data_IF_014838268610
#
_entry.id   IF_014838268610
#
_cell.length_a   1.000
_cell.length_b   1.000
_cell.length_c   1.000
_cell.angle_alpha   90.00
_cell.angle_beta   90.00
_cell.angle_gamma   90.00
#
_symmetry.space_group_name_H-M   'P 1'
#
loop_
_entity.id
_entity.type
_entity.pdbx_description
1 polymer ?
#
# COMPACT_ATOMS: atom_id res chain seq x y z
N UNK A 1 -17.75 -10.32 2.38
CA UNK A 1 -16.91 -10.48 1.27
C UNK A 1 -16.34 -11.57 0.61
N UNK A 2 -16.59 -11.61 -0.54
CA UNK A 2 -15.59 -12.77 -0.90
C UNK A 2 -14.30 -11.90 -1.50
N UNK A 3 -13.33 -12.90 -0.84
CA UNK A 3 -11.80 -12.51 -1.37
C UNK A 3 -11.91 -12.88 -3.23
N UNK A 4 -12.22 -12.89 -3.94
CA UNK A 4 -12.20 -13.95 -5.30
C UNK A 4 -13.18 -12.30 -5.58
N UNK A 5 -14.33 -12.00 -5.03
CA UNK A 5 -14.81 -10.52 -6.01
C UNK A 5 -13.21 -9.54 -5.65
N UNK A 6 -12.95 -9.15 -4.95
CA UNK A 6 -11.79 -8.32 -4.91
C UNK A 6 -10.67 -8.10 -5.96
N UNK A 7 -10.37 -9.52 -6.51
CA UNK A 7 -9.34 -10.23 -7.63
C UNK A 7 -9.87 -9.17 -8.76
N UNK A 8 -10.84 -9.30 -8.40
CA UNK A 8 -11.67 -8.11 -10.09
C UNK A 8 -11.54 -7.06 -9.89
N UNK A 9 -11.63 -6.57 -8.80
CA UNK A 9 -11.40 -4.66 -8.19
C UNK A 9 -10.52 -4.26 -8.48
N UNK A 10 -10.07 -2.84 -8.72
CA UNK A 10 -9.08 -2.36 -8.58
C UNK A 10 -9.15 -1.26 -7.30
N UNK A 11 -8.10 -1.68 -6.27
CA UNK A 11 -8.34 -1.20 -5.07
C UNK A 11 -7.99 0.81 -5.59
N UNK A 12 -8.20 0.85 -4.00
CA UNK A 12 -8.66 2.64 -4.18
C UNK A 12 -7.33 3.18 -4.19
N UNK A 13 -6.70 2.97 -3.65
CA UNK A 13 -5.13 3.57 -3.89
C UNK A 13 -3.84 3.29 -5.37
N UNK A 14 -4.63 2.36 -6.15
CA UNK A 14 -4.24 2.49 -7.68
C UNK A 14 -5.33 2.83 -8.63
N UNK A 15 -6.45 3.90 -8.24
CA UNK A 15 -6.88 3.95 -9.27
C UNK A 15 -6.53 5.37 -9.99
N UNK A 16 -5.51 5.81 -9.10
CA UNK A 16 -4.71 7.30 -10.39
C UNK A 16 -5.77 8.39 -10.53
N UNK A 17 -6.80 8.66 -9.99
CA UNK A 17 -7.28 9.68 -10.30
C UNK A 17 -8.00 10.68 -9.16
N UNK A 18 -6.75 10.57 -7.62
CA UNK A 18 -6.58 11.82 -7.10
C UNK A 18 -5.41 12.97 -7.16
N UNK A 19 -5.31 14.15 -7.22
CA UNK A 19 -4.34 15.35 -7.10
C UNK A 19 -2.86 14.05 -7.43
N UNK A 20 -2.06 14.97 -8.37
CA UNK A 20 -0.53 14.41 -8.48
C UNK A 20 -0.63 13.41 -8.77
N UNK A 21 -1.70 12.13 -9.20
CA UNK A 21 -1.71 10.94 -9.74
C UNK A 21 -0.40 10.43 -10.52
N UNK A 22 -0.07 11.43 -11.45
CA UNK A 22 1.23 10.84 -12.21
C UNK A 22 2.29 10.47 -11.62
N UNK A 23 2.82 11.30 -10.64
CA UNK A 23 3.63 10.49 -9.35
C UNK A 23 3.22 10.20 -7.84
N UNK A 24 2.34 10.78 -7.78
CA UNK A 24 1.77 10.47 -6.41
C UNK A 24 0.82 8.94 -6.51
N UNK A 25 1.02 7.69 -5.90
CA UNK A 25 0.33 6.48 -6.14
C UNK A 25 -0.93 6.52 -4.98
N UNK A 26 -0.54 7.32 -3.64
CA UNK A 26 -1.54 7.34 -2.85
C UNK A 26 -0.84 8.08 -1.57
N UNK A 27 -1.86 8.51 -0.80
CA UNK A 27 -1.90 9.19 0.42
C UNK A 27 -2.00 8.06 1.38
N UNK A 28 -1.47 7.59 2.64
CA UNK A 28 -2.00 6.66 3.68
C UNK A 28 -2.45 7.39 4.79
N UNK A 29 -2.83 7.33 6.18
CA UNK A 29 -2.50 7.21 7.51
C UNK A 29 -2.87 6.02 8.09
N UNK A 30 -2.39 6.26 8.77
CA UNK A 30 -2.17 4.86 9.95
C UNK A 30 -2.41 5.02 11.61
N UNK A 31 -2.86 4.48 12.20
CA UNK A 31 -2.86 4.83 14.17
C UNK A 31 -3.02 3.60 14.23
N UNK A 32 -1.99 3.75 15.50
CA UNK A 32 -2.08 2.62 16.69
C UNK A 32 -2.43 2.71 17.44
N UNK A 33 -3.34 1.93 18.17
CA UNK A 33 -4.35 1.86 19.61
C UNK A 33 -4.09 0.53 20.08
N UNK A 34 -4.20 0.50 21.48
CA UNK A 34 -4.34 -0.53 22.43
C UNK A 34 -5.47 -0.78 23.18
N UNK A 35 -6.25 -1.32 23.86
CA UNK A 35 -7.23 -1.75 24.66
C UNK A 35 -6.65 -1.22 26.17
N UNK A 36 -7.47 -0.64 26.45
CA UNK A 36 -6.33 -0.48 28.14
C UNK A 36 -6.63 -1.52 29.29
N UNK A 37 -7.29 -2.35 29.07
CA UNK A 37 -7.31 -3.98 29.83
C UNK A 37 -7.05 -4.93 29.64
N UNK A 38 -6.22 -4.78 28.29
CA UNK A 38 -5.57 -6.29 27.57
C UNK A 38 -3.73 -6.25 28.25
N UNK A 39 -3.14 -6.93 28.22
CA UNK A 39 -1.78 -6.44 27.79
C UNK A 39 -1.41 -6.83 26.40
N UNK A 40 -0.32 -5.84 26.32
CA UNK A 40 0.21 -5.65 24.52
C UNK A 40 0.61 -7.09 24.09
N UNK A 41 0.29 -7.49 22.46
CA UNK A 41 0.19 -8.21 21.80
C UNK A 41 1.40 -8.92 21.55
N UNK A 42 2.48 -8.23 22.31
CA UNK A 42 3.90 -8.75 22.43
C UNK A 42 4.04 -9.31 24.12
N UNK A 43 3.46 -9.18 24.93
CA UNK A 43 3.50 -10.49 25.99
C UNK A 43 1.49 -11.08 26.30
N UNK A 44 1.25 -10.64 25.10
CA UNK A 44 -0.46 -11.63 25.27
C UNK A 44 -0.06 -13.14 24.87
N UNK A 45 -0.74 -14.22 25.71
CA UNK A 45 -1.01 -15.16 25.20
C UNK A 45 -2.19 -15.37 24.35
N UNK A 46 -2.13 -16.51 23.50
CA UNK A 46 -2.96 -17.31 22.68
C UNK A 46 -4.71 -17.00 23.38
N UNK A 47 -4.89 -17.08 24.36
CA UNK A 47 -6.25 -16.83 25.10
C UNK A 47 -6.50 -15.52 24.92
N UNK A 48 -5.21 -14.29 25.45
CA UNK A 48 -5.64 -12.96 25.52
C UNK A 48 -5.94 -12.67 24.20
N UNK A 49 -5.08 -13.11 23.01
CA UNK A 49 -5.59 -12.69 21.93
C UNK A 49 -7.05 -13.26 21.05
N UNK A 50 -7.24 -14.11 21.98
CA UNK A 50 -8.55 -14.89 21.10
C UNK A 50 -9.67 -13.85 21.61
N UNK A 51 -9.55 -12.96 23.30
CA UNK A 51 -10.44 -12.28 24.32
C UNK A 51 -9.83 -10.81 23.40
N UNK A 52 -8.89 -10.63 23.15
CA UNK A 52 -8.78 -8.90 22.19
C UNK A 52 -9.57 -8.93 21.11
N UNK A 53 -9.14 -10.36 19.96
CA UNK A 53 -9.93 -10.14 19.05
C UNK A 53 -11.49 -10.03 19.08
N UNK A 54 -11.85 -11.21 19.48
CA UNK A 54 -13.28 -10.83 20.01
C UNK A 54 -13.98 -9.71 20.43
N UNK A 55 -13.55 -9.06 21.44
CA UNK A 55 -13.97 -8.05 22.29
C UNK A 55 -14.12 -6.60 20.85
N UNK A 56 -12.69 -6.41 20.19
CA UNK A 56 -12.55 -6.13 19.31
C UNK A 56 -13.88 -6.23 18.39
N UNK A 57 -13.80 -6.97 17.93
CA UNK A 57 -14.72 -7.42 17.04
C UNK A 57 -16.25 -7.11 17.39
N UNK A 58 -16.60 -7.64 18.45
CA UNK A 58 -18.22 -7.26 19.09
C UNK A 58 -18.01 -5.50 19.02
N UNK A 59 -17.27 -5.00 19.61
CA UNK A 59 -17.20 -3.07 19.73
C UNK A 59 -17.26 -2.57 18.57
N UNK A 60 -16.43 -3.16 17.22
CA UNK A 60 -16.48 -2.36 16.69
C UNK A 60 -17.89 -2.52 15.43
N UNK A 61 -18.22 -3.89 15.61
CA UNK A 61 -19.43 -4.30 14.77
C UNK A 61 -20.82 -3.11 15.23
N UNK A 62 -20.75 -3.16 16.80
CA UNK A 62 -21.46 -1.67 17.58
C UNK A 62 -21.16 -0.31 17.15
N UNK A 63 -19.77 -0.41 16.69
CA UNK A 63 -19.85 1.80 16.29
C UNK A 63 -20.78 1.95 15.17
N UNK A 64 -20.59 3.27 14.98
CA UNK A 64 -21.14 3.92 13.42
C UNK A 64 -20.18 3.06 12.31
N UNK A 65 -18.63 3.12 12.30
CA UNK A 65 -17.79 2.76 11.26
C UNK A 65 -18.19 1.55 10.93
N UNK A 66 -18.47 0.40 11.83
CA UNK A 66 -18.36 -1.14 11.89
C UNK A 66 -19.53 -1.36 11.11
N UNK A 67 -20.36 -0.30 10.74
CA UNK A 67 -21.51 -1.13 9.54
C UNK A 67 -21.36 -0.75 8.39
N UNK A 68 -20.62 -0.40 7.87
CA UNK A 68 -19.60 -0.39 6.36
C UNK A 68 -18.48 -1.46 6.39
N UNK A 69 -18.28 -2.13 7.45
CA UNK A 69 -16.95 -2.89 7.11
C UNK A 69 -17.51 -4.59 7.36
N UNK A 70 -16.43 -4.91 6.33
CA UNK A 70 -16.78 -6.26 6.14
C UNK A 70 -15.52 -7.18 7.08
N UNK A 71 -15.75 -7.73 8.57
CA UNK A 71 -14.64 -8.47 9.37
C UNK A 71 -14.36 -10.40 8.00
N UNK A 72 -13.26 -10.26 8.02
CA UNK A 72 -12.09 -11.49 7.66
C UNK A 72 -11.12 -11.80 9.31
N UNK A 73 -11.22 -13.14 9.33
CA UNK A 73 -10.62 -14.14 10.23
C UNK A 73 -9.17 -14.10 9.29
N UNK A 74 -8.47 -13.37 9.49
CA UNK A 74 -7.01 -13.69 8.87
C UNK A 74 -6.10 -15.22 9.26
N UNK A 75 -6.80 -14.92 10.29
CA UNK A 75 -5.84 -16.32 10.81
C UNK A 75 -6.29 -18.12 10.45
N UNK A 76 -7.64 -18.20 10.03
CA UNK A 76 -7.89 -18.99 8.80
C UNK A 76 -7.92 -19.08 7.35
N UNK A 77 -7.24 -18.15 6.99
CA UNK A 77 -7.09 -18.32 5.58
C UNK A 77 -5.84 -19.15 5.43
N UNK A 78 -5.90 -19.43 4.19
CA UNK A 78 -4.50 -19.93 3.62
C UNK A 78 -3.39 -18.69 2.87
N UNK A 79 -1.95 -19.09 2.89
CA UNK A 79 -0.93 -18.60 2.86
C UNK A 79 -1.17 -17.74 1.44
N UNK A 80 -1.97 -17.75 0.20
CA UNK A 80 -2.31 -17.24 -1.04
C UNK A 80 -3.19 -16.04 -0.66
N UNK A 81 -4.55 -16.76 0.41
CA UNK A 81 -5.15 -15.37 0.50
C UNK A 81 -5.04 -14.00 1.37
N UNK A 82 -3.81 -14.58 2.60
CA UNK A 82 -2.82 -13.81 3.11
C UNK A 82 -2.02 -12.71 2.18
N UNK A 83 -1.36 -13.60 1.50
CA UNK A 83 -0.57 -12.66 0.46
C UNK A 83 -1.28 -12.08 0.09
N UNK A 84 -2.56 -12.34 -0.62
CA UNK A 84 -3.55 -11.81 -1.47
C UNK A 84 -3.90 -10.18 -1.00
N UNK A 85 -4.00 -10.30 0.70
CA UNK A 85 -4.89 -8.93 1.16
C UNK A 85 -3.25 -7.68 1.15
N UNK A 86 -2.16 -8.75 1.53
CA UNK A 86 -0.83 -7.88 1.58
C UNK A 86 -0.45 -7.44 0.00
N UNK A 87 -0.52 -7.84 -0.95
CA UNK A 87 -0.69 -7.41 -2.35
C UNK A 87 -1.33 -6.08 -2.62
N UNK A 88 -2.69 -5.94 -1.93
CA UNK A 88 -3.60 -4.81 -1.81
C UNK A 88 -3.44 -3.93 -1.04
N UNK A 89 -2.24 -4.09 0.15
CA UNK A 89 -2.39 -2.78 0.71
C UNK A 89 -2.87 -2.84 2.15
N UNK A 90 -3.98 -4.01 2.00
CA UNK A 90 -5.05 -4.16 2.90
C UNK A 90 -4.63 -4.44 4.33
N UNK A 91 -3.69 -5.54 4.76
CA UNK A 91 -2.93 -5.87 5.69
C UNK A 91 -1.40 -5.42 5.70
N UNK A 92 -0.87 -5.71 6.98
CA UNK A 92 0.86 -5.74 6.63
C UNK A 92 1.30 -6.90 6.96
N UNK A 93 2.47 -7.09 6.38
CA UNK A 93 3.01 -8.70 6.37
C UNK A 93 3.25 -9.18 7.99
N UNK A 94 3.61 -8.21 8.43
CA UNK A 94 3.57 -8.39 9.99
C UNK A 94 2.21 -9.22 10.62
N UNK A 95 0.91 -8.77 10.32
CA UNK A 95 -0.40 -9.59 10.64
C UNK A 95 -0.17 -10.70 9.90
N UNK A 96 -0.21 -10.87 8.29
CA UNK A 96 0.06 -11.98 7.69
C UNK A 96 0.74 -12.98 7.80
N UNK A 97 1.48 -12.91 8.76
CA UNK A 97 2.91 -13.62 9.44
C UNK A 97 2.72 -13.90 10.67
N UNK A 98 1.89 -13.32 11.05
CA UNK A 98 1.63 -13.66 12.75
C UNK A 98 0.89 -14.63 13.09
N UNK A 99 1.20 -15.22 14.50
CA UNK A 99 0.23 -16.69 15.18
C UNK A 99 -0.78 -16.23 16.11
N UNK A 100 -1.76 -17.13 16.44
CA UNK A 100 -2.94 -16.64 17.18
C UNK A 100 -3.92 -15.78 16.11
N UNK A 101 -5.37 -15.45 17.34
CA UNK A 101 -6.26 -14.87 16.45
C UNK A 101 -6.16 -13.52 16.12
N UNK A 102 -6.03 -13.12 14.77
CA UNK A 102 -5.98 -12.46 14.43
C UNK A 102 -6.92 -11.51 12.81
N UNK A 103 -7.11 -10.34 12.54
CA UNK A 103 -8.44 -10.32 11.72
C UNK A 103 -8.32 -9.02 11.11
N UNK A 104 -9.13 -8.43 10.37
CA UNK A 104 -8.96 -7.07 9.29
C UNK A 104 -10.11 -7.28 9.23
N UNK A 105 -11.11 -5.94 9.52
CA UNK A 105 -12.23 -5.37 9.17
C UNK A 105 -12.10 -4.16 7.96
N UNK A 106 -12.54 -4.50 6.73
CA UNK A 106 -12.10 -3.71 5.60
C UNK A 106 -13.80 -3.16 4.78
N UNK A 107 -13.88 -1.91 4.64
CA UNK A 107 -14.60 -1.42 3.57
C UNK A 107 -15.10 -1.49 2.24
N UNK A 108 -16.08 -1.11 1.56
CA UNK A 108 -15.77 -1.91 0.61
C UNK A 108 -15.19 -1.30 -0.79
N UNK A 109 -14.87 -0.33 -0.77
CA UNK A 109 -13.74 0.70 -1.39
C UNK A 109 -11.99 0.37 -1.24
N UNK A 110 -12.34 -0.30 -0.37
CA UNK A 110 -10.82 -0.58 0.23
C UNK A 110 -10.01 0.67 0.69
N UNK A 111 -10.54 1.68 0.95
CA UNK A 111 -10.53 2.86 1.81
C UNK A 111 -9.88 2.78 2.85
N UNK A 112 -10.84 2.07 3.87
CA UNK A 112 -10.65 1.52 5.36
C UNK A 112 -10.20 0.57 5.62
N UNK A 113 -8.92 0.02 6.32
CA UNK A 113 -8.88 -1.42 6.98
C UNK A 113 -8.28 -1.06 8.54
N UNK A 114 -9.28 -1.92 9.48
CA UNK A 114 -8.83 -2.30 10.41
C UNK A 114 -8.37 -3.31 11.21
N UNK A 115 -6.82 -3.72 11.43
CA UNK A 115 -6.05 -4.52 11.45
C UNK A 115 -5.76 -5.14 13.28
N UNK A 116 -6.49 -6.15 13.38
CA UNK A 116 -6.45 -6.55 14.52
C UNK A 116 -5.26 -7.69 15.37
N UNK A 117 -4.69 -7.42 16.41
CA UNK A 117 -3.78 -8.13 16.71
C UNK A 117 -2.58 -8.73 15.82
N UNK A 118 -1.60 -7.38 15.26
CA UNK A 118 -1.04 -7.14 14.53
C UNK A 118 0.10 -6.72 15.26
N UNK A 119 1.16 -5.80 15.63
CA UNK A 119 1.82 -5.39 16.05
C UNK A 119 1.17 -4.54 17.86
N UNK A 120 0.18 -4.06 17.67
CA UNK A 120 -0.75 -3.24 18.56
C UNK A 120 -2.17 -4.05 18.32
N UNK A 121 -3.04 -4.09 19.64
CA UNK A 121 -4.26 -4.50 19.78
C UNK A 121 -5.15 -4.19 18.04
N UNK A 122 -5.36 -2.87 17.84
CA UNK A 122 -5.62 -2.33 16.81
C UNK A 122 -4.81 -1.25 16.04
N UNK A 123 -4.72 -1.50 14.34
CA UNK A 123 -4.06 -0.56 13.70
C UNK A 123 -5.10 -0.11 12.47
N UNK A 124 -6.10 1.22 12.86
CA UNK A 124 -6.49 1.53 11.90
C UNK A 124 -5.92 2.28 10.48
N UNK A 125 -5.87 2.11 9.33
CA UNK A 125 -5.37 2.72 8.32
C UNK A 125 -6.67 3.22 7.31
N UNK A 126 -6.15 4.07 6.74
CA UNK A 126 -6.87 4.94 5.84
C UNK A 126 -6.15 5.18 4.66
N UNK A 127 -6.45 5.39 3.46
CA UNK A 127 -5.73 5.05 1.97
C UNK A 127 -6.42 6.11 0.93
N UNK A 128 -5.84 6.84 0.27
CA UNK A 128 -6.60 7.52 -0.83
C UNK A 128 -5.56 7.76 -2.31
N UNK A 129 -6.25 7.54 -3.27
CA UNK A 129 -5.28 7.56 -4.81
C UNK A 129 -5.05 8.81 -4.60
N UNK A 130 -3.34 9.36 -5.10
CA UNK A 130 -2.90 10.53 -5.27
C UNK A 130 -2.50 11.19 -3.69
N UNK A 131 -2.44 12.92 -4.29
CA UNK A 131 -1.94 13.42 -2.94
C UNK A 131 -3.17 14.40 -2.39
N UNK A 132 -3.99 13.40 -1.24
CA UNK A 132 -5.14 13.81 -0.58
C UNK A 132 -4.99 13.39 0.73
N UNK A 133 -3.45 14.17 1.71
CA UNK A 133 -3.38 13.88 3.04
C UNK A 133 -4.99 14.36 4.45
N UNK A 134 -5.19 15.07 3.57
CA UNK A 134 -6.87 16.06 4.25
C UNK A 134 -7.74 15.05 4.26
N UNK A 135 -7.91 14.52 3.06
CA UNK A 135 -8.99 13.71 2.96
C UNK A 135 -9.26 13.09 3.73
N UNK A 136 -7.44 11.99 3.72
CA UNK A 136 -7.50 10.79 4.55
C UNK A 136 -7.29 10.86 6.21
N UNK A 137 -6.60 12.12 6.45
CA UNK A 137 -6.77 12.32 8.11
C UNK A 137 -8.46 12.68 8.21
N UNK A 138 -8.78 13.30 7.78
CA UNK A 138 -10.29 13.48 7.87
C UNK A 138 -11.04 12.46 8.43
N UNK A 139 -11.08 11.08 7.26
CA UNK A 139 -11.59 10.28 7.70
C UNK A 139 -11.22 8.83 8.44
N UNK A 140 -9.88 8.82 8.50
CA UNK A 140 -9.50 8.02 9.75
C UNK A 140 -9.98 8.81 11.09
N UNK A 141 -9.93 10.07 11.40
CA UNK A 141 -10.08 10.73 12.36
C UNK A 141 -11.88 10.14 12.89
N UNK A 142 -12.46 10.57 11.79
CA UNK A 142 -14.02 9.73 12.46
C UNK A 142 -14.00 8.60 12.38
N UNK A 143 -13.22 7.52 11.85
CA UNK A 143 -13.21 5.90 12.16
C UNK A 143 -12.32 6.11 13.39
N UNK A 144 -11.16 6.45 13.63
CA UNK A 144 -10.56 6.38 15.31
C UNK A 144 -11.65 7.50 16.19
N UNK A 145 -12.53 8.27 16.21
CA UNK A 145 -13.30 8.80 17.40
C UNK A 145 -14.69 7.89 17.54
N UNK A 146 -15.07 7.20 16.51
CA UNK A 146 -16.31 5.92 16.50
C UNK A 146 -15.82 4.93 16.94
N UNK A 147 -14.76 4.32 17.05
CA UNK A 147 -14.05 2.90 17.30
C UNK A 147 -13.61 3.47 18.70
N UNK A 148 -13.02 4.71 19.32
CA UNK A 148 -12.96 5.19 20.88
C UNK A 148 -14.03 5.36 21.34
N UNK A 149 -15.40 5.78 20.77
CA UNK A 149 -16.39 6.22 21.99
C UNK A 149 -16.67 4.66 22.26
N UNK A 150 -16.35 3.57 21.85
CA UNK A 150 -16.84 1.85 22.37
C UNK A 150 -15.76 0.93 22.49
N UNK A 151 -14.07 1.22 22.67
CA UNK A 151 -13.10 0.87 22.88
C UNK A 151 -12.69 1.77 23.71
N UNK A 152 -12.20 1.51 25.38
CA UNK A 152 -11.26 2.60 25.73
C UNK A 152 -9.87 1.71 25.13
N UNK A 153 -9.38 3.19 24.67
CA UNK A 153 -8.14 2.88 24.50
C UNK A 153 -6.61 3.32 25.87
N UNK A 154 -5.62 2.53 25.23
CA UNK A 154 -5.06 2.71 26.31
C UNK A 154 -3.92 4.36 26.28
N UNK A 155 -4.35 5.11 27.07
CA UNK A 155 -3.66 6.61 26.83
C UNK A 155 -3.20 6.79 28.34
N UNK A 156 -2.26 7.22 28.51
CA UNK A 156 -1.86 8.58 29.07
C UNK A 156 -1.25 9.59 28.89
N UNK A 157 -1.81 10.36 29.99
CA UNK A 157 -2.13 12.30 30.20
C UNK A 157 -0.74 12.59 29.51
N UNK A 158 0.58 12.17 30.25
CA UNK A 158 2.03 12.50 29.50
C UNK A 158 2.32 12.08 28.14
N UNK A 159 2.03 10.95 27.83
CA UNK A 159 2.84 9.76 27.07
C UNK A 159 1.50 10.11 25.76
N UNK A 160 0.59 10.00 25.69
CA UNK A 160 -0.26 9.94 24.81
C UNK A 160 -1.27 8.53 24.07
N UNK A 161 -1.44 8.35 23.35
CA UNK A 161 -1.33 6.84 23.50
C UNK A 161 -0.57 5.92 23.44
N UNK A 162 -0.53 4.47 24.59
CA UNK A 162 0.77 3.77 24.63
C UNK A 162 0.59 2.39 23.59
N UNK A 163 1.49 2.27 22.93
CA UNK A 163 1.81 1.76 22.04
C UNK A 163 2.81 0.23 21.95
N UNK A 164 2.56 -0.60 21.53
CA UNK A 164 3.95 -1.87 21.94
C UNK A 164 5.12 -0.97 21.33
N UNK A 165 5.01 -0.65 20.09
CA UNK A 165 6.82 0.02 19.77
C UNK A 165 6.76 1.44 20.01
N UNK A 166 8.05 1.72 20.68
CA UNK A 166 7.85 3.14 21.87
C UNK A 166 8.07 4.13 20.52
N UNK A 167 8.28 4.06 18.99
CA UNK A 167 8.18 5.08 17.95
C UNK A 167 7.29 5.59 17.74
N UNK A 168 5.64 4.25 18.16
CA UNK A 168 3.92 4.60 17.90
C UNK A 168 3.69 5.67 19.03
N UNK A 169 4.60 5.59 20.29
CA UNK A 169 3.84 6.23 21.66
C UNK A 169 3.78 8.06 21.16
N UNK A 170 2.81 7.91 21.93
CA UNK A 170 2.36 9.89 21.65
C UNK A 170 0.64 10.20 20.76
N UNK A 171 1.16 10.34 19.72
CA UNK A 171 -0.37 10.08 18.74
C UNK A 171 -0.25 8.70 17.73
N UNK A 172 0.69 7.59 17.97
CA UNK A 172 0.40 6.33 17.01
C UNK A 172 0.20 6.62 15.49
N UNK A 173 0.25 7.94 15.18
CA UNK A 173 0.19 8.20 13.75
C UNK A 173 1.39 8.25 12.79
N UNK A 174 0.79 7.44 11.43
CA UNK A 174 2.14 7.12 10.40
C UNK A 174 1.43 7.70 9.41
N UNK A 175 1.91 8.80 8.95
CA UNK A 175 1.39 9.57 8.06
C UNK A 175 2.08 8.82 6.58
N UNK A 176 1.92 8.55 5.75
CA UNK A 176 2.49 8.61 4.18
C UNK A 176 1.74 8.80 3.01
N UNK A 177 2.83 8.52 1.92
CA UNK A 177 2.48 8.94 0.99
C UNK A 177 3.95 8.35 -0.52
N UNK A 178 2.91 7.41 -1.27
CA UNK A 178 3.66 6.39 -2.26
C UNK A 178 3.92 7.38 -3.58
N UNK A 179 5.09 7.77 -3.87
CA UNK A 179 5.58 8.05 -4.99
C UNK A 179 6.42 7.04 -5.82
N UNK A 180 6.17 7.50 -7.66
CA UNK A 180 6.81 6.98 -8.31
C UNK A 180 7.81 7.61 -8.97
N UNK A 181 8.95 7.53 -8.88
CA UNK A 181 10.39 8.18 -9.13
C UNK A 181 11.11 7.86 -9.87
N UNK A 182 10.41 7.36 -10.64
CA UNK A 182 11.49 7.07 -12.11
C UNK A 182 13.02 7.62 -12.67
N UNK A 183 12.05 9.01 -12.83
CA UNK A 183 13.29 9.91 -13.94
C UNK A 183 14.26 10.52 -12.49
N UNK A 184 14.42 10.56 -11.26
CA UNK A 184 15.65 10.38 -9.97
C UNK A 184 16.30 9.25 -10.32
N UNK A 185 15.38 8.07 -10.24
CA UNK A 185 16.67 6.94 -10.16
C UNK A 185 17.15 6.92 -11.58
N UNK A 186 16.85 7.05 -13.00
CA UNK A 186 17.65 7.12 -13.94
C UNK A 186 18.58 8.66 -14.28
N UNK A 187 18.41 9.69 -13.48
CA UNK A 187 19.42 10.26 -13.45
C UNK A 187 20.20 10.29 -12.42
N UNK A 188 19.99 9.54 -11.75
CA UNK A 188 20.91 9.46 -10.77
C UNK A 188 20.78 9.82 -9.21
N UNK A 189 19.71 10.76 -8.91
CA UNK A 189 19.25 11.77 -8.42
C UNK A 189 18.48 11.29 -6.62
N UNK A 190 18.54 10.19 -6.67
CA UNK A 190 17.36 9.35 -5.47
C UNK A 190 18.30 9.14 -4.48
N UNK A 191 19.02 8.88 -4.32
CA UNK A 191 20.34 8.88 -2.95
C UNK A 191 20.19 10.21 -2.12
N UNK A 192 20.92 11.06 -3.76
CA UNK A 192 20.45 12.59 -2.83
C UNK A 192 19.58 12.98 -1.73
N UNK A 193 18.27 13.18 -3.09
CA UNK A 193 16.97 13.24 -2.17
C UNK A 193 16.74 12.55 -1.30
N UNK A 194 17.61 11.15 -0.63
CA UNK A 194 16.61 10.33 0.36
C UNK A 194 17.52 10.63 1.30
N UNK A 195 18.69 10.71 1.59
CA UNK A 195 19.62 11.51 2.39
C UNK A 195 19.10 12.67 3.17
N UNK A 196 18.86 13.31 2.08
CA UNK A 196 17.97 14.81 2.77
C UNK A 196 16.65 14.60 3.59
N UNK A 197 16.12 13.63 2.99
CA UNK A 197 14.56 13.56 3.72
C UNK A 197 15.32 12.78 5.03
N UNK A 198 16.39 12.02 5.16
CA UNK A 198 16.80 11.54 6.87
C UNK A 198 17.24 12.30 7.20
N UNK A 199 17.46 13.48 7.19
CA UNK A 199 18.40 14.83 7.96
C UNK A 199 16.87 15.62 8.37
N UNK A 200 15.71 15.52 8.07
CA UNK A 200 14.66 15.93 8.74
C UNK A 200 13.27 15.13 9.31
N UNK A 201 14.24 14.04 9.70
CA UNK A 201 13.22 12.69 10.26
C UNK A 201 12.33 12.38 9.40
N UNK A 202 12.22 12.01 8.06
CA UNK A 202 11.42 10.95 7.15
C UNK A 202 12.16 10.21 6.68
N UNK A 203 11.16 8.54 7.00
CA UNK A 203 11.84 7.12 6.55
C UNK A 203 11.14 7.07 4.89
N UNK A 204 12.29 6.31 4.23
CA UNK A 204 12.16 5.59 3.00
C UNK A 204 11.93 4.53 2.87
N UNK A 205 11.24 4.08 2.55
CA UNK A 205 10.99 2.60 1.96
C UNK A 205 10.22 2.28 0.63
N UNK A 206 10.55 0.93 0.61
CA UNK A 206 9.69 0.12 -0.74
C UNK A 206 8.13 -0.22 -0.88
N UNK A 207 8.00 -0.22 -2.09
CA UNK A 207 6.41 -0.50 -1.91
C UNK A 207 5.55 -1.11 -0.95
N UNK A 208 6.65 -2.12 -0.41
CA UNK A 208 5.95 -2.89 0.55
C UNK A 208 6.57 -2.53 2.11
N UNK A 209 6.69 -1.60 2.42
CA UNK A 209 7.12 -1.04 3.65
C UNK A 209 8.19 -1.37 3.70
N UNK A 210 8.66 -1.85 5.77
CA UNK A 210 10.01 -1.79 6.23
C UNK A 210 10.78 -2.73 5.97
N UNK A 211 12.17 -3.26 5.76
CA UNK A 211 12.82 -3.89 4.95
C UNK A 211 13.23 -4.21 3.53
N UNK A 212 11.76 -3.88 2.77
CA UNK A 212 11.36 -3.54 1.41
C UNK A 212 12.40 -3.32 0.27
N UNK A 213 12.93 -3.81 -0.57
CA UNK A 213 13.65 -3.20 -1.52
C UNK A 213 12.44 -2.20 -2.34
N UNK A 214 13.26 -1.16 -2.83
CA UNK A 214 12.18 -0.55 -4.23
C UNK A 214 12.24 -1.49 -5.15
N UNK A 215 10.75 -1.99 -5.98
CA UNK A 215 10.63 -2.33 -6.48
C UNK A 215 9.84 -1.06 -7.61
N UNK A 216 10.22 -1.30 -9.07
CA UNK A 216 9.46 -0.30 -9.69
C UNK A 216 9.81 1.28 -9.42
N UNK A 217 10.63 1.85 -8.77
CA UNK A 217 11.08 2.50 -8.86
C UNK A 217 9.89 3.33 -7.96
N UNK A 218 8.80 2.45 -6.91
CA UNK A 218 7.85 3.30 -6.10
C UNK A 218 8.38 3.16 -4.66
N UNK A 219 8.37 4.52 -3.97
CA UNK A 219 8.63 4.77 -2.76
C UNK A 219 8.04 5.68 -1.77
N UNK A 220 7.41 4.90 -0.74
CA UNK A 220 7.09 5.45 0.48
C UNK A 220 8.14 6.54 1.17
N UNK A 221 7.37 7.57 1.18
CA UNK A 221 8.02 8.60 1.96
C UNK A 221 7.14 8.51 3.38
N UNK A 222 7.25 8.74 4.90
CA UNK A 222 6.56 9.08 6.25
C UNK A 222 7.44 9.15 7.52
N UNK A 223 6.55 9.75 8.36
CA UNK A 223 7.56 10.29 9.50
C UNK A 223 7.92 8.76 10.33
N UNK A 224 9.41 9.40 11.33
CA UNK A 224 9.62 8.37 12.22
C UNK A 224 9.34 8.00 13.68
N UNK A 225 9.15 9.05 13.81
CA UNK A 225 8.73 9.48 15.22
C UNK A 225 7.56 10.07 15.45
N UNK A 226 6.70 9.86 16.94
CA UNK A 226 5.41 10.36 17.08
C UNK A 226 5.18 11.31 18.51
N UNK A 227 6.51 10.65 19.11
CA UNK A 227 6.34 11.63 20.73
C UNK A 227 6.77 13.05 20.35
N UNK A 228 6.02 13.91 21.19
CA UNK A 228 6.67 15.44 21.11
C UNK A 228 5.80 16.14 19.81
N UNK A 229 5.29 15.43 18.95
CA UNK A 229 4.75 16.32 18.08
C UNK A 229 3.06 15.62 18.20
N UNK A 230 1.84 17.11 17.51
CA UNK A 230 0.93 16.73 17.51
C UNK A 230 0.78 15.96 16.03
N UNK A 231 -0.27 15.48 15.84
CA UNK A 231 -1.07 14.76 14.18
C UNK A 231 -0.75 16.02 13.00
N UNK A 232 -0.74 17.12 13.40
CA UNK A 232 -0.94 18.15 12.47
C UNK A 232 0.25 18.46 12.04
N UNK A 233 1.40 18.48 13.15
CA UNK A 233 2.48 19.40 12.76
C UNK A 233 3.11 17.41 11.87
N UNK A 234 2.68 16.50 11.95
CA UNK A 234 3.23 15.36 11.39
C UNK A 234 2.35 15.18 9.78
N UNK A 235 1.59 15.78 9.90
CA UNK A 235 0.59 15.55 8.58
C UNK A 235 1.03 16.88 7.51
N UNK A 236 1.33 18.30 8.08
CA UNK A 236 2.07 19.30 7.61
C UNK A 236 3.73 19.09 7.18
N UNK A 237 4.30 18.21 7.91
CA UNK A 237 5.49 18.00 8.13
C UNK A 237 5.75 16.70 6.39
N UNK A 238 5.01 15.79 6.62
CA UNK A 238 4.80 14.96 5.49
C UNK A 238 4.28 15.88 3.84
N UNK A 239 3.04 16.91 4.34
CA UNK A 239 2.67 17.82 3.66
C UNK A 239 3.60 18.90 2.40
N UNK A 240 4.16 19.41 3.41
CA UNK A 240 5.41 20.27 2.97
C UNK A 240 6.82 19.56 2.12
N UNK A 241 6.82 18.67 1.82
CA UNK A 241 7.97 17.84 1.59
C UNK A 241 7.74 17.09 0.38
N UNK A 242 6.45 16.50 0.31
CA UNK A 242 5.97 16.13 -1.03
C UNK A 242 5.74 16.42 -2.21
N UNK A 243 5.39 18.17 -2.50
CA UNK A 243 5.28 19.00 -3.41
C UNK A 243 6.71 19.09 -3.91
N UNK A 244 7.77 19.08 -3.26
CA UNK A 244 9.12 19.66 -3.14
C UNK A 244 9.83 18.04 -4.36
N UNK A 245 9.57 17.29 -4.03
CA UNK A 245 9.81 15.41 -4.68
C UNK A 245 8.81 15.67 -6.09
N UNK A 246 7.99 15.57 -6.06
CA UNK A 246 7.09 16.10 -7.17
C UNK A 246 8.01 16.73 -8.58
N UNK A 247 7.96 17.71 -8.06
CA UNK A 247 8.81 18.96 -8.45
C UNK A 247 10.13 18.57 -9.14
N UNK A 248 10.81 18.24 -7.98
CA UNK A 248 12.34 17.21 -8.58
C UNK A 248 12.19 15.92 -9.44
N UNK A 249 11.35 15.41 -9.40
CA UNK A 249 10.76 14.36 -10.43
C UNK A 249 10.38 14.58 -11.78
N UNK A 250 9.60 15.61 -11.59
CA UNK A 250 8.62 16.61 -13.01
C UNK A 250 10.13 17.19 -13.75
N UNK A 251 10.94 17.98 -13.18
CA UNK A 251 12.10 18.78 -13.63
C UNK A 251 13.01 17.18 -14.58
N UNK A 252 13.61 16.48 -13.34
CA UNK A 252 13.96 14.91 -14.14
C UNK A 252 13.57 14.68 -15.36
N UNK A 253 12.31 14.44 -15.56
CA UNK A 253 11.22 13.54 -16.46
C UNK A 253 11.71 15.33 -18.00
N UNK A 254 11.45 16.27 -17.30
CA UNK A 254 11.95 17.28 -18.68
C UNK A 254 13.03 17.14 -19.13
N UNK A 255 14.14 17.06 -18.05
CA UNK A 255 15.58 16.59 -18.21
C UNK A 255 15.70 15.49 -19.24
N UNK A 256 15.21 14.54 -19.05
CA UNK A 256 15.33 13.21 -19.86
C UNK A 256 14.72 13.23 -21.47
N UNK A 257 13.50 14.14 -21.24
CA UNK A 257 13.18 14.46 -22.68
C UNK A 257 13.76 15.09 -23.32
N UNK A 258 14.51 16.44 -22.63
CA UNK A 258 14.81 17.27 -23.81
C UNK A 258 16.61 16.82 -24.01
N UNK A 259 17.30 16.28 -22.85
CA UNK A 259 18.55 15.52 -23.26
C UNK A 259 18.82 14.63 -23.91
N UNK A 260 17.92 13.49 -23.58
CA UNK A 260 17.97 12.20 -23.82
C UNK A 260 16.54 11.11 -24.42
N UNK A 261 15.60 11.98 -25.05
CA UNK A 261 14.57 11.67 -25.71
C UNK A 261 14.66 10.20 -25.80
N UNK A 262 15.93 9.82 -27.49
CA UNK A 262 15.51 8.81 -27.75
C UNK A 262 16.29 7.42 -27.08
N UNK A 263 17.17 7.67 -25.99
CA UNK A 263 17.59 6.66 -24.95
C UNK A 263 16.33 6.33 -24.23
N UNK A 264 15.50 7.38 -23.86
CA UNK A 264 14.09 7.20 -22.53
C UNK A 264 13.06 6.85 -23.44
N UNK A 265 12.81 6.75 -24.81
CA UNK A 265 11.81 6.25 -26.16
C UNK A 265 12.12 4.68 -25.67
N UNK A 266 14.16 4.69 -26.28
CA UNK A 266 14.17 2.73 -26.89
C UNK A 266 13.93 2.17 -25.43
N UNK A 267 14.57 2.88 -24.07
CA UNK A 267 14.02 1.65 -23.09
C UNK A 267 12.44 1.35 -22.65
N UNK A 268 11.37 2.31 -22.70
CA UNK A 268 10.33 2.43 -22.66
C UNK A 268 9.80 1.33 -23.65
N UNK A 269 10.36 1.47 -25.41
CA UNK A 269 9.96 1.11 -26.04
C UNK A 269 10.38 -0.53 -25.80
N UNK A 270 11.27 -0.83 -25.64
CA UNK A 270 11.93 -2.32 -25.26
C UNK A 270 10.98 -3.12 -23.84
N UNK A 271 11.09 -2.12 -22.88
CA UNK A 271 9.55 -2.29 -21.99
C UNK A 271 8.78 -2.89 -22.03
N UNK A 272 7.81 -2.25 -23.17
CA UNK A 272 6.36 -2.20 -23.43
C UNK A 272 6.96 -3.55 -24.78
N UNK A 273 7.41 -3.45 -25.23
CA UNK A 273 8.00 -4.69 -26.50
C UNK A 273 8.29 -6.47 -25.79
N UNK A 274 9.05 -6.37 -24.25
CA UNK A 274 9.22 -7.25 -23.76
C UNK A 274 7.46 -7.52 -22.87
N UNK A 275 6.90 -7.05 -22.09
CA UNK A 275 5.58 -6.85 -21.62
C UNK A 275 4.81 -7.59 -22.67
N UNK A 276 4.57 -7.26 -23.91
CA UNK A 276 3.71 -7.86 -24.85
C UNK A 276 4.22 -8.78 -25.76
N UNK A 277 5.30 -9.64 -25.45
CA UNK A 277 6.12 -10.92 -26.19
C UNK A 277 6.72 -12.00 -25.14
N UNK A 278 7.20 -11.75 -23.97
CA UNK A 278 7.94 -12.26 -22.79
C UNK A 278 6.91 -13.92 -23.00
N UNK A 279 7.37 -14.86 -22.82
CA UNK A 279 6.93 -16.36 -22.50
C UNK A 279 7.24 -16.75 -21.21
N UNK A 280 7.93 -16.07 -20.61
CA UNK A 280 8.20 -16.22 -18.85
C UNK A 280 8.55 -14.95 -17.67
N UNK A 281 8.04 -14.50 -17.23
CA UNK A 281 8.65 -13.22 -16.23
C UNK A 281 8.60 -12.85 -15.40
N UNK A 282 9.46 -13.09 -14.06
CA UNK A 282 9.25 -12.83 -12.85
C UNK A 282 8.23 -11.39 -12.21
N UNK A 283 7.82 -11.63 -10.62
CA UNK A 283 7.37 -10.41 -10.52
C UNK A 283 8.24 -9.02 -10.27
N UNK A 284 9.30 -8.91 -9.86
CA UNK A 284 10.23 -8.11 -9.79
C UNK A 284 10.33 -7.37 -11.07
N UNK A 285 10.73 -8.11 -12.33
CA UNK A 285 11.02 -7.54 -13.49
C UNK A 285 9.81 -7.01 -14.01
N UNK A 286 8.91 -8.11 -13.83
CA UNK A 286 7.09 -6.64 -14.24
C UNK A 286 7.30 -5.60 -13.77
N UNK A 287 7.73 -5.62 -12.42
CA UNK A 287 7.49 -3.97 -11.93
C UNK A 287 8.70 -3.40 -12.17
N UNK A 288 9.59 -3.79 -12.49
CA UNK A 288 10.24 -2.92 -13.47
C UNK A 288 10.18 -2.30 -14.64
N UNK A 289 9.95 -2.73 -15.11
CA UNK A 289 9.28 -2.87 -17.07
C UNK A 289 7.78 -1.86 -16.81
N UNK A 290 6.71 -2.60 -16.03
CA UNK A 290 5.97 -1.32 -15.85
C UNK A 290 6.02 0.08 -15.33
N UNK A 291 6.80 0.07 -14.23
CA UNK A 291 7.55 1.39 -14.00
C UNK A 291 7.77 2.10 -15.34
N UNK A 292 8.50 1.61 -16.41
CA UNK A 292 9.11 2.05 -17.66
C UNK A 292 8.39 2.58 -18.29
N UNK A 293 7.20 1.76 -18.48
CA UNK A 293 6.04 1.52 -19.78
C UNK A 293 5.19 2.98 -19.12
N UNK A 294 4.81 2.77 -17.32
CA UNK A 294 3.87 3.86 -17.20
C UNK A 294 4.69 5.15 -16.99
N UNK A 295 5.95 5.31 -16.93
CA UNK A 295 6.53 6.52 -17.06
C UNK A 295 6.41 6.91 -18.50
N UNK A 296 7.02 6.09 -19.57
CA UNK A 296 6.28 6.35 -21.14
C UNK A 296 5.41 6.88 -21.52
N UNK A 297 3.86 5.95 -20.94
CA UNK A 297 2.89 6.90 -21.07
C UNK A 297 2.67 8.51 -20.48
N UNK A 298 2.78 8.43 -19.27
CA UNK A 298 3.00 9.87 -18.67
C UNK A 298 3.73 11.10 -19.56
N UNK A 299 4.88 10.62 -20.42
CA UNK A 299 5.55 11.46 -21.24
C UNK A 299 5.25 11.53 -22.48
N UNK A 300 3.89 10.99 -22.78
CA UNK A 300 3.37 10.66 -24.28
C UNK A 300 4.39 9.75 -25.45
N UNK A 301 5.15 8.75 -24.71
CA UNK A 301 5.96 8.79 -25.88
C UNK A 301 5.13 6.98 -26.32
N UNK A 302 4.31 6.84 -25.25
CA UNK A 302 3.12 5.47 -25.85
C UNK A 302 1.34 5.94 -25.77
N UNK A 303 1.35 5.50 -26.64
CA UNK A 303 -0.48 6.38 -26.88
C UNK A 303 -1.38 5.29 -27.04
N UNK A 304 -1.07 3.78 -26.76
CA UNK A 304 -2.22 3.36 -26.74
C UNK A 304 -2.68 2.68 -25.33
N UNK A 305 -1.82 2.62 -24.39
CA UNK A 305 -2.15 2.26 -23.49
C UNK A 305 -2.80 3.56 -22.03
N UNK A 306 -3.65 2.84 -21.26
CA UNK A 306 -4.32 3.73 -20.37
C UNK A 306 -3.39 3.51 -18.95
N UNK A 307 -2.81 4.61 -18.06
CA UNK A 307 -2.43 4.73 -16.80
C UNK A 307 -3.18 4.16 -16.16
N UNK A 308 -4.32 3.68 -15.99
CA UNK A 308 -5.06 3.04 -15.34
C UNK A 308 -4.63 1.27 -15.45
N UNK A 309 -4.94 1.39 -16.53
CA UNK A 309 -4.65 -0.24 -17.02
C UNK A 309 -3.00 -0.86 -16.38
N UNK A 310 -1.97 0.33 -16.82
CA UNK A 310 -0.66 -0.25 -16.24
C UNK A 310 -0.80 -0.08 -14.37
N UNK A 311 -1.21 0.94 -13.45
CA UNK A 311 -1.74 0.84 -12.26
C UNK A 311 -2.31 -0.68 -11.53
N UNK A 312 -3.43 -0.84 -12.69
CA UNK A 312 -4.00 -1.88 -12.06
C UNK A 312 -2.82 -3.43 -12.31
N UNK A 313 -2.52 -3.66 -13.36
CA UNK A 313 -1.52 -4.32 -14.05
C UNK A 313 -0.14 -4.45 -12.57
N UNK A 314 0.24 -3.50 -12.10
CA UNK A 314 1.57 -3.34 -10.88
C UNK A 314 0.78 -4.43 -9.93
N UNK A 315 -0.66 -4.60 -9.08
CA UNK A 315 -1.05 -5.59 -8.36
C UNK A 315 -1.47 -6.90 -9.16
N UNK A 316 -2.29 -6.83 -10.02
CA UNK A 316 -2.71 -8.06 -10.63
C UNK A 316 -1.51 -9.10 -11.02
N UNK A 317 -0.76 -8.73 -11.47
CA UNK A 317 0.68 -9.54 -11.91
C UNK A 317 1.40 -9.93 -10.69
N UNK A 318 0.85 -9.78 -9.59
CA UNK A 318 1.88 -9.72 -7.80
C UNK A 318 1.47 -11.63 -7.86
N UNK A 319 1.94 -12.43 -7.52
CA UNK A 319 1.90 -13.71 -6.75
C UNK A 319 0.57 -14.54 -6.85
N UNK A 320 0.46 -13.64 -5.36
CA UNK A 320 -0.94 -14.11 -4.89
C UNK A 320 -2.57 -14.06 -5.78
N UNK A 321 -2.09 -12.61 -6.25
CA UNK A 321 -3.46 -12.16 -6.78
C UNK A 321 -3.27 -12.72 -8.17
N UNK A 322 -2.71 -12.93 -9.00
CA UNK A 322 -2.62 -13.46 -10.07
C UNK A 322 -2.59 -15.45 -10.04
N UNK A 323 -2.63 -15.62 -8.75
CA UNK A 323 -3.30 -17.33 -8.72
C UNK A 323 -5.04 -17.02 -7.94
N UNK A 324 -5.59 -16.09 -7.54
CA UNK A 324 -6.73 -16.18 -7.17
C UNK A 324 -7.17 -15.52 -8.27
N UNK A 325 -6.98 -14.86 -9.31
CA UNK A 325 -7.28 -14.64 -10.77
C UNK A 325 -7.79 -16.11 -11.43
N UNK A 326 -6.54 -16.97 -11.52
CA UNK A 326 -6.96 -18.33 -12.08
C UNK A 326 -7.55 -18.81 -11.10
N UNK A 327 -7.99 -19.22 -9.85
CA UNK A 327 -8.28 -20.09 -9.09
C UNK A 327 -7.61 -21.29 -8.62
N UNK A 328 -6.11 -21.34 -8.96
CA UNK A 328 -5.18 -22.18 -8.83
C UNK A 328 -3.85 -21.68 -7.95
N UNK A 329 -3.59 -22.90 -6.97
CA UNK A 329 -2.22 -22.50 -6.67
C UNK A 329 -1.62 -22.86 -7.73
N UNK A 330 0.30 -22.42 -7.73
CA UNK A 330 0.93 -22.38 -8.84
C UNK A 330 2.36 -22.34 -8.03
N UNK A 331 3.27 -23.14 -8.62
CA UNK A 331 4.37 -22.71 -8.32
C UNK A 331 5.70 -22.02 -9.03
N UNK A 332 6.55 -21.48 -8.59
CA UNK A 332 7.16 -20.01 -8.86
C UNK A 332 7.44 -20.10 -10.74
N UNK A 333 7.42 -21.40 -11.39
CA UNK A 333 7.69 -21.66 -12.53
C UNK A 333 6.86 -21.08 -13.11
N UNK A 334 5.38 -21.62 -12.75
CA UNK A 334 4.25 -21.40 -13.52
C UNK A 334 3.41 -20.24 -13.17
N UNK A 335 3.49 -19.31 -12.26
CA UNK A 335 3.49 -18.12 -12.12
C UNK A 335 4.18 -16.96 -12.85
N UNK A 336 5.38 -17.40 -13.18
CA UNK A 336 6.04 -16.89 -14.24
C UNK A 336 5.73 -17.12 -15.35
N UNK A 337 5.35 -18.28 -16.06
CA UNK A 337 4.37 -18.21 -17.40
C UNK A 337 3.33 -17.58 -17.27
N UNK A 338 2.27 -17.84 -16.55
CA UNK A 338 0.84 -17.28 -16.70
C UNK A 338 0.81 -16.19 -16.23
N UNK A 339 1.96 -15.50 -15.33
CA UNK A 339 2.04 -13.59 -15.58
C UNK A 339 2.53 -12.92 -17.00
N UNK A 340 3.22 -13.89 -17.50
CA UNK A 340 4.13 -13.87 -19.35
C UNK A 340 2.10 -13.98 -19.74
N UNK A 341 1.88 -14.78 -19.69
CA UNK A 341 -0.02 -14.94 -20.51
C UNK A 341 -0.65 -13.97 -20.44
N UNK A 342 -1.24 -13.90 -19.18
CA UNK A 342 -1.86 -12.53 -18.67
C UNK A 342 -1.10 -11.47 -19.09
N UNK A 343 0.09 -11.14 -18.99
CA UNK A 343 0.44 -9.44 -19.65
C UNK A 343 0.12 -9.41 -21.37
N UNK A 344 0.47 -10.55 -22.17
CA UNK A 344 0.21 -10.52 -23.55
C UNK A 344 -1.30 -10.44 -23.48
N UNK A 345 -1.72 -11.09 -22.64
CA UNK A 345 -3.17 -11.09 -23.63
C UNK A 345 -3.95 -10.05 -23.13
N UNK A 346 -3.62 -9.06 -22.07
CA UNK A 346 -3.77 -7.30 -21.77
C UNK A 346 -3.40 -6.43 -22.99
N UNK A 347 -2.41 -6.87 -23.03
CA UNK A 347 -1.50 -5.92 -24.57
C UNK A 347 -2.43 -6.12 -26.02
N UNK A 348 -2.86 -7.51 -26.20
CA UNK A 348 -3.34 -7.79 -27.11
C UNK A 348 -4.65 -7.48 -27.63
N UNK A 349 -5.81 -6.62 -26.46
CA UNK A 349 -6.64 -5.84 -26.87
C UNK A 349 -7.76 -7.25 -26.60
N UNK A 350 -7.75 -8.24 -25.99
CA UNK A 350 -8.61 -9.31 -25.17
C UNK A 350 -8.55 -9.28 -23.64
N UNK A 351 -9.62 -8.99 -23.46
CA UNK A 351 -9.97 -9.07 -21.86
C UNK A 351 -9.25 -10.73 -21.05
N UNK A 352 -8.54 -10.91 -20.39
CA UNK A 352 -8.36 -12.72 -19.83
C UNK A 352 -9.22 -13.05 -19.40
N UNK A 353 -9.85 -14.24 -20.31
CA UNK A 353 -10.73 -14.43 -20.05
C UNK A 353 -10.82 -15.60 -18.54
N UNK A 354 -11.59 -15.34 -18.00
CA UNK A 354 -11.75 -16.14 -16.29
C UNK A 354 -12.57 -16.92 -16.59
N UNK A 355 -11.75 -18.27 -16.53
CA UNK A 355 -12.26 -19.07 -16.57
C UNK A 355 -13.58 -19.29 -15.42
N UNK A 356 -14.45 -19.14 -15.59
CA UNK A 356 -15.41 -19.46 -15.28
C UNK A 356 -15.98 -20.89 -15.93
N UNK A 357 -15.87 -21.92 -14.60
CA UNK A 357 -16.07 -23.53 -14.89
C UNK A 357 -16.66 -24.18 -13.21
#
# INVERSE_FOLDING_TARGET
MKLDTLANTVGEWLRGTGPESDIVMSSRVRLARNVAQFPFVSRATEQDRADIERFLRERIATSPAGSALEYIDVGGLDDVDRQFLVERQLISRELAEAQGARAVAIDGREQVSLMINEEDHLRIQCMHSGLDLEGVWRQILAVDEAVGKVVPYAYHPRFGYLTACPTNVGTGIRVSVMLHLPALVITRQIDKVFRSLHKISLAVRGLYGEGSQAMGDFYQISNQTTLGKTEEELLQQVGDVVPVLIDYERRAREFLVRETEQNVHDQVSRAFGILRTAQTISAEETMQLLSRVRMGVLLGLIGDVNIADINSLLVRTQPAHLQKLRGVELDTRDRNIERARYLRQHFEGGEPRTNAN
#
